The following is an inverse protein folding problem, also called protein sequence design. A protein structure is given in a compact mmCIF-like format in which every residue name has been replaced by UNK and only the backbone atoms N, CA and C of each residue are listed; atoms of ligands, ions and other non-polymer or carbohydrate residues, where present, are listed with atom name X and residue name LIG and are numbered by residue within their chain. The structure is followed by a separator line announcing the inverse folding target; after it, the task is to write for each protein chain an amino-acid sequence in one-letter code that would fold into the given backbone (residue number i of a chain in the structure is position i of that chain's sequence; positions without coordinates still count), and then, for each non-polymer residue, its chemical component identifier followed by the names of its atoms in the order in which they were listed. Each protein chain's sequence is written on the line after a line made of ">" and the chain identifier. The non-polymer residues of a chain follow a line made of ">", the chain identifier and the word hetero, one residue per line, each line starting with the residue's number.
data_IF_282418780690
#
_entry.id   IF_282418780690
#
_cell.length_a   1.000
_cell.length_b   1.000
_cell.length_c   1.000
_cell.angle_alpha   90.00
_cell.angle_beta   90.00
_cell.angle_gamma   90.00
#
_symmetry.space_group_name_H-M   'P 1'
#
loop_
_entity.id
_entity.type
_entity.pdbx_description
1 polymer ?
#
# COMPACT_ATOMS: atom_id res chain seq x y z
N UNK A 1 7.89 2.69 11.85
CA UNK A 1 6.47 3.41 11.43
C UNK A 1 5.86 2.56 10.40
N UNK A 2 4.94 1.58 10.54
CA UNK A 2 4.36 0.60 9.78
C UNK A 2 3.01 1.70 9.12
N UNK A 3 2.89 1.47 7.92
CA UNK A 3 2.35 1.59 7.03
C UNK A 3 1.66 0.40 6.05
N UNK A 4 0.10 0.56 6.90
CA UNK A 4 -1.04 -0.66 6.50
C UNK A 4 -1.52 -0.82 5.02
N UNK A 5 -0.84 0.01 3.99
CA UNK A 5 -1.68 0.12 2.58
C UNK A 5 0.11 -0.39 1.52
N UNK A 6 0.90 -0.42 2.29
CA UNK A 6 2.16 -0.17 1.34
C UNK A 6 2.97 -2.02 0.88
N UNK A 7 1.68 -2.99 1.02
CA UNK A 7 1.95 -4.24 0.10
C UNK A 7 1.89 -3.65 -1.17
N UNK A 8 2.88 -4.54 -1.80
CA UNK A 8 3.14 -4.93 -3.07
C UNK A 8 1.59 -5.49 -3.97
N UNK A 9 1.24 -5.11 -4.82
CA UNK A 9 0.15 -5.45 -5.28
C UNK A 9 -0.15 -6.86 -4.69
N UNK A 10 -1.00 -7.53 -4.01
CA UNK A 10 -0.88 -8.94 -3.88
C UNK A 10 -1.34 -9.53 -4.95
N UNK A 11 -0.23 -10.57 -5.98
CA UNK A 11 -0.44 -11.02 -6.86
C UNK A 11 -0.76 -12.43 -6.61
N UNK A 12 -2.46 -12.74 -6.51
CA UNK A 12 -2.88 -13.73 -6.58
C UNK A 12 -2.83 -14.56 -7.72
N UNK A 13 -2.72 -15.83 -7.39
CA UNK A 13 -2.68 -16.83 -8.77
C UNK A 13 -4.11 -17.67 -8.06
N UNK A 14 -4.92 -17.56 -8.84
CA UNK A 14 -6.25 -18.35 -8.31
C UNK A 14 -6.10 -19.98 -8.42
N UNK A 15 -5.90 -20.35 -7.08
CA UNK A 15 -6.83 -21.84 -7.04
C UNK A 15 -7.98 -21.93 -7.11
N UNK A 16 -8.77 -23.19 -7.59
CA UNK A 16 -10.44 -23.19 -8.24
C UNK A 16 -10.76 -22.75 -6.09
N UNK A 17 -11.38 -21.76 -6.22
CA UNK A 17 -12.08 -21.19 -4.72
C UNK A 17 -13.54 -20.78 -5.84
N UNK A 18 -14.32 -20.47 -5.07
CA UNK A 18 -15.77 -20.07 -4.76
C UNK A 18 -15.97 -19.02 -5.50
N UNK A 19 -14.93 -18.11 -6.84
CA UNK A 19 -15.13 -17.24 -7.76
C UNK A 19 -15.41 -18.28 -9.23
N UNK A 20 -16.15 -17.65 -9.89
CA UNK A 20 -16.46 -18.59 -11.31
C UNK A 20 -15.36 -18.67 -11.93
N UNK A 21 -15.57 -20.34 -12.73
CA UNK A 21 -14.16 -20.86 -13.72
C UNK A 21 -14.35 -19.77 -14.42
N UNK A 22 -12.54 -19.61 -15.06
CA UNK A 22 -12.00 -18.74 -15.56
C UNK A 22 -11.07 -17.93 -15.34
N UNK A 23 -10.09 -18.21 -13.85
CA UNK A 23 -9.27 -17.75 -13.39
C UNK A 23 -7.91 -18.41 -13.47
N UNK A 24 -7.99 -19.62 -14.40
CA UNK A 24 -6.23 -20.31 -13.97
C UNK A 24 -5.22 -19.21 -14.73
N UNK A 25 -4.12 -19.49 -13.65
CA UNK A 25 -3.15 -18.62 -14.65
C UNK A 25 -3.19 -16.84 -14.95
N UNK A 26 -4.55 -16.59 -14.39
CA UNK A 26 -4.65 -15.29 -14.04
C UNK A 26 -3.48 -14.19 -13.19
N UNK A 27 -3.19 -13.16 -13.27
CA UNK A 27 -2.62 -12.46 -12.30
C UNK A 27 -3.41 -10.92 -12.11
N UNK A 28 -3.41 -10.57 -11.03
CA UNK A 28 -4.53 -9.60 -10.52
C UNK A 28 -3.27 -8.64 -9.57
N UNK A 29 -3.83 -7.26 -9.89
CA UNK A 29 -3.52 -6.21 -9.33
C UNK A 29 -4.16 -5.73 -8.54
N UNK A 30 -4.04 -5.84 -6.56
CA UNK A 30 -5.16 -5.39 -6.35
C UNK A 30 -4.92 -3.77 -5.99
N UNK A 31 -5.62 -3.18 -6.64
CA UNK A 31 -5.62 -1.35 -5.65
C UNK A 31 -6.96 -0.85 -5.53
N UNK A 32 -6.81 0.24 -4.65
CA UNK A 32 -8.03 1.13 -4.72
C UNK A 32 -8.77 1.90 -6.07
N UNK A 33 -9.54 2.39 -5.96
CA UNK A 33 -10.00 2.79 -7.12
C UNK A 33 -9.57 4.60 -7.44
N UNK A 34 -8.55 5.13 -6.72
CA UNK A 34 -7.58 6.40 -7.00
C UNK A 34 -6.69 6.19 -7.04
N UNK A 35 -5.42 6.53 -7.82
CA UNK A 35 -4.25 6.72 -7.28
C UNK A 35 -4.33 7.68 -6.28
N UNK A 36 -3.47 7.99 -5.23
CA UNK A 36 -3.07 8.80 -4.08
C UNK A 36 -1.20 9.29 -4.08
N UNK A 37 -1.05 10.77 -4.07
CA UNK A 37 0.33 11.43 -3.45
C UNK A 37 0.05 10.41 -2.06
N UNK A 38 1.52 10.58 -1.61
CA UNK A 38 1.85 10.44 -0.17
C UNK A 38 1.47 11.62 0.55
N UNK A 39 0.91 12.94 -0.27
CA UNK A 39 1.02 14.43 0.50
C UNK A 39 -0.75 13.89 1.02
N UNK A 40 -1.39 13.38 -0.51
CA UNK A 40 -2.87 13.26 -0.04
C UNK A 40 -3.03 12.43 0.85
N UNK A 41 -2.46 11.35 0.90
CA UNK A 41 -2.81 10.16 2.04
C UNK A 41 -2.33 10.62 3.22
N UNK A 42 -1.34 11.76 3.28
CA UNK A 42 -0.96 12.59 4.74
C UNK A 42 -2.35 13.47 5.04
N UNK A 43 -2.85 13.92 3.96
CA UNK A 43 -4.05 14.86 3.93
C UNK A 43 -5.42 14.66 4.61
N UNK A 44 -5.69 13.41 4.08
CA UNK A 44 -7.02 12.60 4.81
C UNK A 44 -6.65 12.09 6.12
N UNK A 45 -5.47 11.51 6.54
CA UNK A 45 -4.88 11.03 7.65
C UNK A 45 -5.75 12.19 8.90
N UNK A 46 -4.44 13.61 8.50
CA UNK A 46 -4.92 14.60 9.00
C UNK A 46 -6.43 15.14 9.49
N UNK A 47 -7.65 14.73 8.57
CA UNK A 47 -8.66 15.01 8.69
C UNK A 47 -9.11 14.64 9.90
N UNK A 48 -8.80 12.64 9.72
CA UNK A 48 -9.20 11.80 11.00
C UNK A 48 -8.59 12.13 12.51
N UNK A 49 -7.62 12.61 12.43
CA UNK A 49 -6.62 12.79 14.00
C UNK A 49 -6.57 14.31 14.15
N UNK A 50 -7.37 15.32 13.50
CA UNK A 50 -7.82 16.31 14.08
C UNK A 50 -6.35 16.62 14.06
N UNK A 51 -5.52 16.84 13.82
CA UNK A 51 -3.71 17.61 13.60
C UNK A 51 -3.43 17.63 12.32
N UNK A 52 -2.62 18.01 12.04
CA UNK A 52 -1.45 18.11 10.87
C UNK A 52 -0.49 16.91 10.83
N UNK A 53 -1.00 16.34 9.90
CA UNK A 53 0.48 14.90 9.60
C UNK A 53 1.51 15.79 8.29
N UNK A 54 2.35 16.22 7.88
CA UNK A 54 3.37 16.47 6.72
C UNK A 54 3.55 14.48 5.96
N UNK A 55 3.96 14.66 5.22
CA UNK A 55 4.74 13.75 4.20
C UNK A 55 6.25 14.26 3.53
N UNK A 56 6.85 13.71 3.74
CA UNK A 56 8.26 13.97 3.26
C UNK A 56 8.65 12.43 2.74
N UNK A 57 10.00 12.51 1.91
CA UNK A 57 10.44 11.32 1.18
C UNK A 57 12.06 11.52 1.80
N UNK A 58 12.11 10.59 2.81
CA UNK A 58 13.42 10.43 3.91
C UNK A 58 14.33 10.27 2.65
N UNK A 59 15.69 11.32 2.79
CA UNK A 59 17.05 10.85 2.27
C UNK A 59 17.17 9.09 2.34
N UNK A 60 17.67 8.41 1.46
CA UNK A 60 18.46 6.66 1.68
C UNK A 60 19.51 6.48 3.10
N UNK A 61 20.41 7.45 3.26
CA UNK A 61 21.22 7.70 4.45
C UNK A 61 20.08 7.44 5.87
N UNK A 62 19.06 8.40 5.49
CA UNK A 62 17.91 7.90 6.59
C UNK A 62 17.33 6.63 7.09
N UNK A 63 16.78 6.42 5.72
CA UNK A 63 15.88 5.47 6.18
C UNK A 63 17.44 3.91 6.27
N UNK A 64 18.55 3.82 5.73
CA UNK A 64 19.54 2.84 6.22
C UNK A 64 19.86 2.63 7.80
N UNK A 65 19.72 4.14 7.96
CA UNK A 65 19.94 4.14 9.74
C UNK A 65 18.64 3.57 10.79
N UNK A 66 17.93 4.40 10.00
CA UNK A 66 16.63 4.11 10.57
C UNK A 66 16.23 2.08 10.81
N UNK A 67 16.14 1.70 9.58
CA UNK A 67 16.39 0.34 9.03
C UNK A 67 17.30 -0.77 10.10
N UNK A 68 18.37 -0.27 10.05
CA UNK A 68 19.69 -0.79 10.80
C UNK A 68 19.74 -0.87 12.41
N UNK A 69 18.73 0.07 12.80
CA UNK A 69 18.53 0.34 14.06
C UNK A 69 17.30 -1.03 14.49
N UNK A 70 16.76 -1.90 13.73
CA UNK A 70 16.23 -3.06 14.50
C UNK A 70 17.08 -4.01 13.63
N UNK A 71 17.99 -4.03 13.57
CA UNK A 71 19.29 -5.08 13.65
C UNK A 71 18.86 -6.05 12.20
N UNK A 72 18.81 -5.79 11.44
CA UNK A 72 18.59 -6.59 10.12
C UNK A 72 19.67 -6.48 9.32
N UNK A 73 20.09 -7.53 8.43
CA UNK A 73 20.97 -7.55 7.53
C UNK A 73 20.89 -6.85 6.71
N UNK A 74 21.96 -6.32 5.96
CA UNK A 74 22.10 -5.41 5.19
C UNK A 74 21.39 -6.16 3.95
N UNK A 75 21.91 -7.02 3.31
CA UNK A 75 20.43 -7.82 2.65
C UNK A 75 19.26 -7.04 2.31
N UNK A 76 18.81 -7.36 3.59
CA UNK A 76 17.32 -6.95 3.97
C UNK A 76 16.84 -5.43 3.68
N UNK A 77 17.96 -4.72 4.32
CA UNK A 77 18.06 -2.93 4.11
C UNK A 77 18.42 -2.39 2.77
N UNK A 78 18.95 -3.25 1.80
CA UNK A 78 19.40 -2.84 0.65
C UNK A 78 17.66 -3.49 -0.56
N UNK A 79 17.13 -4.53 0.14
CA UNK A 79 15.75 -4.53 -0.24
C UNK A 79 14.69 -3.46 -0.19
N UNK A 80 14.89 -3.53 1.04
CA UNK A 80 13.80 -2.01 1.55
C UNK A 80 13.61 -0.79 1.01
N UNK A 81 14.94 -0.49 0.99
CA UNK A 81 15.59 0.87 0.38
C UNK A 81 15.14 0.89 -1.12
N UNK A 82 15.37 -0.71 -1.81
CA UNK A 82 15.16 -0.61 -3.69
C UNK A 82 13.30 -0.21 -3.57
N UNK A 83 12.56 -0.96 -2.42
CA UNK A 83 10.89 -0.96 -2.22
C UNK A 83 10.89 0.32 -2.14
N UNK A 84 11.19 1.58 -1.23
CA UNK A 84 10.87 2.84 -0.91
C UNK A 84 11.38 3.44 -2.33
N UNK A 85 12.54 3.30 -2.79
CA UNK A 85 12.70 4.13 -4.38
C UNK A 85 11.65 3.95 -5.46
N UNK A 86 11.00 2.77 -5.66
CA UNK A 86 10.48 1.98 -6.68
C UNK A 86 8.76 3.33 -5.93
N UNK A 87 8.81 3.49 -5.08
CA UNK A 87 7.48 3.56 -4.76
C UNK A 87 7.80 5.23 -4.48
N UNK A 88 8.79 6.37 -3.87
CA UNK A 88 8.85 7.40 -4.10
C UNK A 88 8.80 8.24 -5.94
N UNK A 89 9.37 7.06 -6.61
CA UNK A 89 9.29 6.97 -8.45
C UNK A 89 7.75 6.58 -8.65
N UNK A 90 6.93 6.63 -8.16
CA UNK A 90 5.57 5.83 -8.55
C UNK A 90 4.93 5.00 -8.98
N UNK A 91 6.04 3.70 -8.93
CA UNK A 91 5.96 2.36 -9.60
C UNK A 91 4.55 1.72 -9.00
N UNK A 92 4.06 2.30 -8.32
CA UNK A 92 2.69 1.62 -7.76
C UNK A 92 1.21 2.68 -7.95
N UNK A 93 1.55 3.63 -9.00
CA UNK A 93 0.72 5.33 -8.73
C UNK A 93 -0.47 4.05 -9.92
N UNK A 94 -0.81 3.21 -10.14
CA UNK A 94 -1.83 2.63 -11.37
C UNK A 94 -3.35 2.05 -10.43
N UNK A 95 -4.24 2.43 -11.10
CA UNK A 95 -5.65 1.76 -10.94
C UNK A 95 -5.87 0.65 -11.94
N UNK A 96 -6.48 -0.45 -11.33
CA UNK A 96 -6.59 -1.80 -12.31
C UNK A 96 -8.08 -1.95 -12.94
N UNK A 97 -8.53 -1.90 -11.75
CA UNK A 97 -10.29 -2.30 -11.58
C UNK A 97 -10.17 -3.80 -11.20
N UNK A 98 -9.12 -4.27 -10.67
CA UNK A 98 -8.77 -5.65 -10.57
C UNK A 98 -9.62 -6.57 -9.31
N UNK A 99 -9.84 -5.87 -8.73
CA UNK A 99 -10.39 -6.22 -7.41
C UNK A 99 -12.15 -6.19 -7.97
N UNK A 100 -12.35 -5.73 -8.48
CA UNK A 100 -14.12 -5.28 -9.50
C UNK A 100 -13.97 -6.87 -9.88
N UNK A 101 -13.24 -7.21 -11.00
CA UNK A 101 -12.99 -7.98 -11.63
C UNK A 101 -12.65 -9.39 -11.40
N UNK A 102 -11.94 -9.73 -9.84
CA UNK A 102 -12.13 -10.54 -9.05
C UNK A 102 -13.43 -10.92 -8.50
N UNK A 103 -13.89 -9.88 -7.98
CA UNK A 103 -14.77 -9.97 -6.64
C UNK A 103 -16.09 -9.54 -6.64
N UNK A 104 -16.31 -8.87 -8.12
CA UNK A 104 -17.63 -8.47 -8.39
C UNK A 104 -18.40 -6.75 -7.27
N UNK A 105 -17.42 -6.68 -6.82
CA UNK A 105 -17.00 -5.27 -5.95
C UNK A 105 -16.35 -4.32 -5.97
N UNK A 106 -16.77 -3.04 -6.69
CA UNK A 106 -15.91 -1.66 -6.96
C UNK A 106 -15.05 -2.16 -5.38
N UNK A 107 -13.34 -1.55 -5.58
CA UNK A 107 -12.85 -1.80 -4.65
C UNK A 107 -12.94 -0.16 -3.46
N UNK A 108 -12.20 -0.29 -2.40
CA UNK A 108 -13.07 0.57 -1.13
C UNK A 108 -12.04 2.02 -1.47
N UNK A 109 -12.40 3.08 -1.42
CA UNK A 109 -11.94 4.14 -1.67
C UNK A 109 -10.60 4.24 0.00
N UNK A 110 -9.47 5.16 -0.23
CA UNK A 110 -8.61 4.65 1.05
C UNK A 110 -9.10 5.60 2.36
N UNK A 111 -9.99 6.56 1.94
CA UNK A 111 -10.63 7.61 2.85
C UNK A 111 -11.49 6.11 3.97
N UNK A 112 -12.12 5.39 2.99
CA UNK A 112 -13.23 4.60 4.26
C UNK A 112 -12.08 3.79 4.85
N UNK A 113 -11.61 3.34 4.06
CA UNK A 113 -10.88 1.72 4.82
C UNK A 113 -9.74 2.62 5.76
N UNK A 114 -9.47 4.05 5.97
CA UNK A 114 -8.11 4.59 6.66
C UNK A 114 -9.33 4.53 8.12
N UNK A 115 -10.40 5.22 7.96
CA UNK A 115 -11.73 5.55 8.82
C UNK A 115 -12.28 4.63 9.36
N UNK A 116 -12.18 3.42 8.60
CA UNK A 116 -12.77 2.10 9.24
C UNK A 116 -11.21 1.65 10.87
N UNK A 117 -10.30 1.56 9.59
CA UNK A 117 -9.01 1.20 10.98
C UNK A 117 -8.55 2.03 11.99
N UNK A 118 -8.86 3.41 11.76
CA UNK A 118 -8.74 4.16 13.22
C UNK A 118 -10.00 4.05 14.31
N UNK A 119 -11.24 3.76 13.93
CA UNK A 119 -11.94 3.44 14.28
C UNK A 119 -11.94 1.99 15.23
N UNK A 120 -11.31 1.21 14.56
CA UNK A 120 -10.86 -0.13 15.44
C UNK A 120 -9.85 -0.60 16.86
N UNK A 121 -8.88 0.90 16.42
CA UNK A 121 -8.24 1.27 17.27
C UNK A 121 -8.87 1.99 18.71
N UNK A 122 -9.77 2.82 18.76
CA UNK A 122 -10.07 3.63 19.63
C UNK A 122 -10.88 2.93 20.84
#
# INVERSE_FOLDING_TARGET
>A
MLKMSDQPPARYVGTPTRLRDGHDGAIYNLTGPQSLTGAERAAIASQFLGREIGFQIAPEAALREGFAQFGYPEVVIDALISIQKKFAAGGNDIVTGDVEKLSGRLARPFVETLGEALRALS
#
